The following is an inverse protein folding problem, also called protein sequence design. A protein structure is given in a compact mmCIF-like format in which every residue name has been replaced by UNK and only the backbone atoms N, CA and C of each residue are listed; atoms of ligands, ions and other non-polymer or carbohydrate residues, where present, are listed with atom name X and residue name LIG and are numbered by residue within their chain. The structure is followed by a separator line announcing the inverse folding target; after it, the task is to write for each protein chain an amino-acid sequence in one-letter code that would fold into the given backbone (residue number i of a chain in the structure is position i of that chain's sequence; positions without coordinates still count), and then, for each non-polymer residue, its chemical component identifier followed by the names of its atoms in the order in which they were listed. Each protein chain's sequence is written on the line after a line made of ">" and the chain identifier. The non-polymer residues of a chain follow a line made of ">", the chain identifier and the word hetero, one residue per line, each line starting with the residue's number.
data_IF_254696900468
#
_entry.id   IF_254696900468
#
_cell.length_a   1.000
_cell.length_b   1.000
_cell.length_c   1.000
_cell.angle_alpha   90.00
_cell.angle_beta   90.00
_cell.angle_gamma   90.00
#
_symmetry.space_group_name_H-M   'P 1'
#
loop_
_entity.id
_entity.type
_entity.pdbx_description
1 polymer ?
#
# COMPACT_ATOMS: atom_id res chain seq x y z
N UNK A 1 9.43 6.57 -1.11
CA UNK A 1 8.62 7.20 -2.33
C UNK A 1 7.83 8.14 -1.26
N UNK A 2 7.40 9.41 -1.95
CA UNK A 2 6.50 10.15 -1.31
C UNK A 2 5.82 10.81 -2.35
N UNK A 3 3.83 11.15 -1.88
CA UNK A 3 3.42 11.40 -2.65
C UNK A 3 2.88 12.76 -2.32
N UNK A 4 2.83 13.72 -2.87
CA UNK A 4 2.21 15.28 -2.69
C UNK A 4 1.06 15.88 -3.42
N UNK A 5 0.26 16.07 -2.92
CA UNK A 5 -1.11 17.13 -3.56
C UNK A 5 -0.42 18.06 -3.70
N UNK A 6 -0.36 18.89 -4.86
CA UNK A 6 0.80 20.06 -4.92
C UNK A 6 -0.71 21.10 -5.23
N UNK A 7 -1.69 21.22 -5.45
CA UNK A 7 -3.43 21.79 -5.24
C UNK A 7 -3.73 21.62 -4.44
N UNK A 8 -3.84 20.26 -3.35
CA UNK A 8 -4.58 20.55 -2.35
C UNK A 8 -5.98 19.76 -2.86
N UNK A 9 -6.27 18.97 -3.74
CA UNK A 9 -7.57 18.67 -4.14
C UNK A 9 -7.69 17.51 -5.26
N UNK A 10 -6.44 17.10 -5.13
CA UNK A 10 -6.01 15.66 -6.16
C UNK A 10 -6.12 14.23 -5.16
N UNK A 11 -6.89 13.45 -5.87
CA UNK A 11 -7.16 11.99 -5.11
C UNK A 11 -6.35 11.65 -6.21
N UNK A 12 -5.48 10.30 -6.00
CA UNK A 12 -4.77 9.91 -7.06
C UNK A 12 -4.69 8.17 -6.23
N UNK A 13 -4.76 7.62 -7.20
CA UNK A 13 -4.86 5.71 -6.91
C UNK A 13 -3.26 5.57 -6.97
N UNK A 14 -3.07 4.70 -5.70
CA UNK A 14 -1.46 4.11 -5.59
C UNK A 14 -1.36 2.64 -5.94
N UNK A 15 -0.82 2.08 -6.85
CA UNK A 15 -0.85 0.94 -6.93
C UNK A 15 1.30 0.61 -7.38
N UNK A 16 1.57 -0.90 -6.00
CA UNK A 16 2.07 -1.53 -6.18
C UNK A 16 2.95 -3.11 -6.46
N UNK A 17 3.72 -3.08 -7.13
CA UNK A 17 4.13 -4.49 -7.23
C UNK A 17 5.29 -5.11 -6.99
N UNK A 18 5.47 -6.24 -6.53
CA UNK A 18 7.01 -6.82 -6.44
C UNK A 18 7.59 -7.44 -7.47
N UNK A 19 8.74 -6.00 -8.40
CA UNK A 19 9.56 -6.48 -9.52
C UNK A 19 9.74 -7.86 -9.65
N UNK A 20 10.44 -9.19 -8.56
CA UNK A 20 10.79 -10.27 -8.60
C UNK A 20 9.30 -11.21 -8.65
N UNK A 21 8.56 -10.80 -8.16
CA UNK A 21 7.22 -10.98 -8.50
C UNK A 21 6.76 -11.41 -9.95
N UNK A 22 6.97 -9.55 -10.49
CA UNK A 22 6.38 -9.37 -12.08
C UNK A 22 7.63 -10.13 -13.20
N UNK A 23 8.72 -10.29 -12.40
CA UNK A 23 9.75 -10.95 -13.34
C UNK A 23 9.34 -12.80 -13.57
N UNK A 24 8.62 -13.11 -12.79
CA UNK A 24 8.38 -15.28 -12.27
C UNK A 24 6.66 -14.79 -13.62
N UNK A 25 6.52 -13.76 -14.01
CA UNK A 25 4.67 -13.51 -14.87
C UNK A 25 3.93 -13.57 -13.25
N UNK A 26 4.27 -13.43 -12.18
CA UNK A 26 3.16 -13.27 -10.97
C UNK A 26 2.85 -11.67 -10.72
N UNK A 27 1.59 -11.41 -11.24
CA UNK A 27 0.80 -9.98 -11.57
C UNK A 27 -0.13 -9.92 -9.48
N UNK A 28 0.99 -9.65 -8.66
CA UNK A 28 0.21 -9.69 -7.59
C UNK A 28 0.45 -8.29 -6.99
N UNK A 29 -1.01 -7.40 -7.06
CA UNK A 29 -1.00 -5.76 -6.68
C UNK A 29 -0.87 -5.92 -5.38
N UNK A 30 -0.73 -4.95 -4.75
CA UNK A 30 -1.87 -4.44 -2.97
C UNK A 30 -3.17 -5.19 -3.65
N UNK A 31 -3.48 -5.83 -2.28
CA UNK A 31 -4.71 -6.60 -1.71
C UNK A 31 -5.28 -5.83 -0.37
N UNK A 32 -6.46 -4.94 -0.87
CA UNK A 32 -6.93 -4.41 -0.09
C UNK A 32 -7.92 -5.59 1.12
N UNK A 33 -7.98 -6.70 0.88
CA UNK A 33 -8.68 -7.62 1.47
C UNK A 33 -7.82 -8.60 2.29
N UNK A 34 -6.45 -8.43 1.99
CA UNK A 34 -5.27 -8.97 2.89
C UNK A 34 -5.10 -8.03 3.97
N UNK A 35 -4.68 -6.88 3.26
CA UNK A 35 -4.15 -5.54 4.17
C UNK A 35 -5.78 -5.39 5.21
N UNK A 36 -6.70 -5.77 4.88
CA UNK A 36 -8.14 -5.68 6.14
C UNK A 36 -7.77 -6.13 7.01
N UNK A 37 -7.66 -8.07 6.40
CA UNK A 37 -7.84 -9.09 7.54
C UNK A 37 -6.12 -8.77 8.25
N UNK A 38 -4.81 -8.25 7.93
CA UNK A 38 -3.88 -8.21 8.79
C UNK A 38 -3.67 -6.97 9.92
N UNK A 39 -4.37 -5.76 9.31
CA UNK A 39 -3.94 -4.80 10.17
C UNK A 39 -5.75 -4.20 10.56
N UNK A 40 -6.78 -4.94 10.35
CA UNK A 40 -8.07 -3.90 10.60
C UNK A 40 -8.76 -3.42 10.13
N UNK A 41 -7.65 -2.73 9.70
CA UNK A 41 -8.05 -1.39 8.31
C UNK A 41 -8.07 -1.69 6.94
N UNK A 42 -8.51 -1.02 6.20
CA UNK A 42 -7.92 -0.63 4.52
C UNK A 42 -6.64 0.02 4.02
N UNK A 43 -7.05 0.59 5.30
CA UNK A 43 -5.80 1.82 5.12
C UNK A 43 -5.10 2.21 6.41
N UNK A 44 -4.08 1.20 6.11
CA UNK A 44 -2.41 1.59 6.71
C UNK A 44 -2.45 2.91 7.35
N UNK A 45 -2.14 3.37 8.42
CA UNK A 45 -1.28 4.50 9.00
C UNK A 45 0.04 4.78 9.79
N UNK A 46 0.36 5.40 9.77
CA UNK A 46 2.27 5.66 10.20
C UNK A 46 2.08 4.52 11.47
N UNK A 47 2.98 3.90 11.90
CA UNK A 47 2.60 3.17 13.29
C UNK A 47 3.04 1.77 13.15
N UNK A 48 2.31 1.06 14.23
CA UNK A 48 2.58 -0.85 14.24
C UNK A 48 1.63 -1.47 13.36
N UNK A 49 0.34 -0.34 12.38
CA UNK A 49 -0.16 -0.71 11.12
C UNK A 49 0.25 -0.23 9.73
N UNK A 50 1.49 -0.26 9.50
CA UNK A 50 1.45 1.12 8.83
C UNK A 50 1.60 -0.08 7.27
N UNK A 51 1.49 -1.27 7.41
CA UNK A 51 2.06 -2.10 5.69
C UNK A 51 0.36 -2.20 4.63
N UNK A 52 1.05 -2.55 3.65
CA UNK A 52 -0.12 -2.70 2.53
C UNK A 52 0.64 -4.11 2.29
N UNK A 53 -0.31 -5.11 1.97
CA UNK A 53 0.23 -6.35 1.57
C UNK A 53 -0.64 -6.82 0.68
N UNK A 54 -0.14 -7.61 -0.31
CA UNK A 54 -0.15 -8.55 -1.76
C UNK A 54 -0.89 -9.77 -1.16
N UNK A 55 -1.94 -10.22 -2.51
CA UNK A 55 -2.73 -11.53 -2.06
C UNK A 55 -1.99 -12.96 -1.27
N UNK A 56 -0.19 -12.79 -1.38
CA UNK A 56 0.78 -13.84 -0.50
C UNK A 56 0.51 -13.08 0.68
N UNK A 57 0.01 -12.28 1.21
CA UNK A 57 0.08 -11.80 2.32
C UNK A 57 1.75 -10.65 2.52
N UNK A 58 2.90 -10.81 1.39
CA UNK A 58 3.87 -10.16 1.38
C UNK A 58 3.63 -8.92 1.45
N UNK A 59 4.17 -7.96 2.31
CA UNK A 59 4.65 -6.55 2.86
C UNK A 59 5.37 -5.62 1.23
N UNK A 60 4.24 -5.11 0.95
CA UNK A 60 4.46 -4.44 -0.52
C UNK A 60 5.10 -3.02 -0.37
N UNK A 61 4.70 -2.32 0.21
CA UNK A 61 5.07 -0.49 0.87
C UNK A 61 4.43 -0.56 2.75
N UNK A 62 4.95 0.57 3.20
CA UNK A 62 5.24 1.11 4.33
C UNK A 62 4.71 2.55 4.41
N UNK A 63 3.69 2.75 4.75
CA UNK A 63 3.50 3.91 5.22
C UNK A 63 4.39 4.74 6.87
N UNK A 64 5.25 5.55 6.25
CA UNK A 64 6.07 6.32 7.25
C UNK A 64 5.57 7.75 7.91
N UNK A 65 5.01 8.21 6.99
CA UNK A 65 4.06 9.89 7.24
C UNK A 65 2.75 9.60 6.61
N UNK A 66 1.85 10.80 6.97
CA UNK A 66 0.78 11.18 6.63
C UNK A 66 0.61 12.27 6.96
N UNK A 67 -0.17 13.32 6.47
CA UNK A 67 -0.05 14.83 6.67
C UNK A 67 -2.04 14.76 6.73
N UNK A 68 -2.55 14.23 6.07
CA UNK A 68 -4.11 14.33 6.08
C UNK A 68 -5.01 13.85 6.96
N UNK A 69 -4.52 12.41 6.72
CA UNK A 69 -5.07 11.55 8.26
C UNK A 69 -6.91 11.51 7.93
#
# INVERSE_FOLDING_TARGET
>A
LQIIDVDGRQCTDFQCFSARKLDKGRDHPLDVTTTRTLMGSSYPMPGLHSKYYDQDMEPLVEVVQDTCG
#
